data_IF_659703320339
#
_entry.id   IF_659703320339
#
_cell.length_a   1.000
_cell.length_b   1.000
_cell.length_c   1.000
_cell.angle_alpha   90.00
_cell.angle_beta   90.00
_cell.angle_gamma   90.00
#
_symmetry.space_group_name_H-M   'P 1'
#
loop_
_entity.id
_entity.type
_entity.pdbx_description
1 polymer ?
#
# COMPACT_ATOMS: atom_id res chain seq x y z
N UNK A 1 -32.66 -1.71 2.26
CA UNK A 1 -31.53 -2.18 1.24
C UNK A 1 -30.53 -2.29 2.22
N UNK A 2 -29.52 -3.58 2.77
CA UNK A 2 -28.49 -3.12 3.10
C UNK A 2 -27.20 -3.34 2.22
N UNK A 3 -27.31 -1.87 1.93
CA UNK A 3 -25.77 -1.92 0.80
C UNK A 3 -24.39 -2.59 1.25
N UNK A 4 -24.12 -3.09 0.79
CA UNK A 4 -22.46 -3.96 1.29
C UNK A 4 -21.65 -2.73 1.24
N UNK A 5 -20.83 -2.63 2.20
CA UNK A 5 -19.76 -1.27 2.09
C UNK A 5 -18.78 -1.73 1.03
N UNK A 6 -18.09 -0.86 0.37
CA UNK A 6 -17.32 -1.08 -0.56
C UNK A 6 -15.97 -0.99 0.23
N UNK A 7 -14.93 -1.96 -0.14
CA UNK A 7 -13.76 -1.95 0.97
C UNK A 7 -12.34 -1.52 -0.33
N UNK A 8 -11.63 -1.00 0.15
CA UNK A 8 -10.27 -0.51 -0.46
C UNK A 8 -9.31 -1.20 0.49
N UNK A 9 -8.47 -1.41 0.01
CA UNK A 9 -6.94 -1.73 0.27
C UNK A 9 -5.96 -0.48 -0.09
N UNK A 10 -5.17 0.08 0.67
CA UNK A 10 -4.26 0.79 0.15
C UNK A 10 -3.38 0.62 0.84
N UNK A 11 -1.79 0.98 0.07
CA UNK A 11 -0.62 0.20 0.54
C UNK A 11 0.22 1.19 0.12
N UNK A 12 0.47 1.73 1.26
CA UNK A 12 1.85 2.84 1.19
C UNK A 12 1.98 3.60 2.49
N UNK A 13 2.57 4.56 2.42
CA UNK A 13 3.13 5.60 4.10
C UNK A 13 1.60 6.39 4.31
N UNK A 14 1.78 6.52 5.67
CA UNK A 14 0.98 7.01 6.36
C UNK A 14 0.58 8.92 6.08
N UNK A 15 1.75 9.26 4.93
CA UNK A 15 1.67 10.52 4.79
C UNK A 15 1.41 10.51 3.42
N UNK A 16 0.97 11.88 3.11
CA UNK A 16 0.79 12.26 1.68
C UNK A 16 -0.35 12.17 0.46
N UNK A 17 0.29 10.86 -0.52
CA UNK A 17 -1.04 10.76 -1.15
C UNK A 17 -2.21 9.74 -0.60
N UNK A 18 -1.75 8.45 0.09
CA UNK A 18 -2.11 8.01 0.57
C UNK A 18 -3.13 8.62 2.13
N UNK A 19 -2.43 9.60 2.83
CA UNK A 19 -3.78 10.22 3.70
C UNK A 19 -4.49 10.70 3.53
N UNK A 20 -4.63 11.46 2.31
CA UNK A 20 -5.56 12.53 1.48
C UNK A 20 -6.90 11.27 0.59
N UNK A 21 -6.53 10.39 0.26
CA UNK A 21 -6.80 8.79 -0.17
C UNK A 21 -7.91 8.56 0.91
N UNK A 22 -7.30 8.29 2.01
CA UNK A 22 -7.97 7.57 3.17
C UNK A 22 -8.82 8.43 3.58
N UNK A 23 -8.75 9.49 3.69
CA UNK A 23 -9.82 10.85 4.17
C UNK A 23 -10.57 10.66 3.57
N UNK A 24 -10.40 10.88 1.75
CA UNK A 24 -11.50 10.66 0.75
C UNK A 24 -12.72 9.42 0.81
N UNK A 25 -11.99 8.36 1.48
CA UNK A 25 -12.50 7.42 1.36
C UNK A 25 -13.01 6.68 2.36
N UNK A 26 -13.24 7.46 3.24
CA UNK A 26 -13.45 6.70 4.87
C UNK A 26 -14.46 7.62 5.25
N UNK A 27 -16.06 7.11 4.77
CA UNK A 27 -17.22 7.59 4.84
C UNK A 27 -18.19 6.38 5.41
N UNK A 28 -19.65 6.37 6.58
CA UNK A 28 -20.55 5.64 6.37
C UNK A 28 -20.63 4.33 5.26
N UNK A 29 -20.45 4.92 3.66
CA UNK A 29 -20.65 3.57 3.33
C UNK A 29 -19.62 2.91 2.89
N UNK A 30 -18.03 3.04 3.21
CA UNK A 30 -16.65 2.58 2.51
C UNK A 30 -15.92 2.29 3.47
N UNK A 31 -15.40 1.96 3.55
CA UNK A 31 -14.31 0.62 4.53
C UNK A 31 -12.69 0.91 3.55
N UNK A 32 -11.66 1.43 4.42
CA UNK A 32 -10.18 1.53 4.02
C UNK A 32 -9.17 1.14 4.88
N UNK A 33 -8.37 -0.41 4.15
CA UNK A 33 -7.31 -0.74 4.91
C UNK A 33 -6.41 0.15 4.48
N UNK A 34 -5.63 1.16 5.73
CA UNK A 34 -4.36 1.20 5.14
C UNK A 34 -2.85 0.34 5.81
N UNK A 35 -1.89 -0.04 4.32
CA UNK A 35 -0.88 -0.74 5.54
C UNK A 35 0.61 0.00 4.82
N UNK A 36 1.37 -0.42 5.21
CA UNK A 36 2.56 0.27 5.38
C UNK A 36 3.64 -0.35 6.25
N UNK A 37 5.13 -0.09 6.21
CA UNK A 37 5.99 -0.46 6.95
C UNK A 37 5.79 0.41 7.95
N UNK A 38 5.16 1.30 8.51
CA UNK A 38 4.93 2.09 10.25
C UNK A 38 3.83 1.16 10.67
N UNK A 39 3.38 0.50 9.82
CA UNK A 39 2.16 -0.64 10.42
C UNK A 39 2.54 -1.95 10.43
N UNK A 40 3.59 -2.12 10.47
CA UNK A 40 4.58 -3.46 10.17
C UNK A 40 3.87 -4.32 8.88
N UNK A 41 4.06 -4.24 7.91
CA UNK A 41 3.44 -4.22 6.34
C UNK A 41 5.24 -3.97 5.60
N UNK A 42 5.87 -4.77 5.02
CA UNK A 42 6.42 -5.23 4.18
C UNK A 42 6.04 -5.24 2.33
N UNK A 43 6.32 -4.40 1.89
CA UNK A 43 5.27 -5.04 0.46
C UNK A 43 6.32 -5.43 -0.47
N UNK A 44 7.31 -5.23 -0.03
CA UNK A 44 8.63 -6.18 -0.32
C UNK A 44 8.55 -7.45 -0.27
N UNK A 45 8.18 -7.87 0.88
CA UNK A 45 7.98 -9.40 1.36
C UNK A 45 7.15 -10.39 1.06
N UNK A 46 7.32 -10.62 0.10
CA UNK A 46 5.82 -11.67 -0.66
C UNK A 46 5.08 -12.04 0.91
N UNK A 47 5.73 -13.16 1.88
CA UNK A 47 4.95 -13.79 2.63
C UNK A 47 4.29 -12.93 3.43
N UNK A 48 5.06 -11.79 3.68
CA UNK A 48 4.48 -11.10 4.72
C UNK A 48 2.51 -10.30 3.58
N UNK A 49 2.70 -9.93 2.33
CA UNK A 49 1.53 -9.83 1.59
C UNK A 49 0.70 -10.40 1.52
N UNK A 50 1.48 -12.24 1.29
CA UNK A 50 0.45 -12.88 1.13
C UNK A 50 -0.91 -13.21 2.55
N UNK A 51 -0.01 -13.23 3.78
CA UNK A 51 -0.73 -13.16 5.14
C UNK A 51 -1.78 -12.04 5.12
N UNK A 52 -0.67 -10.77 4.76
CA UNK A 52 -1.94 -9.62 4.67
C UNK A 52 -3.42 -9.92 3.76
N UNK A 53 -3.38 -10.48 2.85
CA UNK A 53 -4.37 -9.80 2.19
C UNK A 53 -5.26 -11.55 2.51
N UNK A 54 -4.78 -12.31 3.02
CA UNK A 54 -5.35 -13.55 3.91
C UNK A 54 -6.43 -12.63 4.71
N UNK A 55 -5.54 -12.18 5.77
CA UNK A 55 -6.45 -11.35 6.76
C UNK A 55 -7.63 -10.60 6.55
N UNK A 56 -8.11 -10.13 5.72
CA UNK A 56 -8.31 -8.62 5.03
C UNK A 56 -9.53 -9.55 3.80
N UNK A 57 -9.25 -10.65 3.88
CA UNK A 57 -10.52 -11.46 2.83
C UNK A 57 -11.01 -10.66 1.29
N UNK A 58 -12.00 -10.54 0.93
CA UNK A 58 -12.60 -10.05 -0.24
C UNK A 58 -12.32 -8.38 0.01
N UNK A 59 -12.13 -7.69 -0.95
CA UNK A 59 -12.68 -6.13 -1.16
C UNK A 59 -12.68 -6.11 -2.79
N UNK A 60 -12.94 -5.02 -2.69
CA UNK A 60 -13.23 -4.46 -4.03
C UNK A 60 -12.21 -3.34 -4.86
N UNK A 61 -11.37 -2.42 -4.14
CA UNK A 61 -10.57 -1.74 -4.66
C UNK A 61 -8.87 -1.86 -4.21
N UNK A 62 -8.10 -2.16 -4.85
CA UNK A 62 -6.46 -2.10 -4.40
C UNK A 62 -5.82 -1.08 -4.72
N UNK A 63 -4.79 0.12 -3.94
CA UNK A 63 -4.60 1.10 -4.36
C UNK A 63 -2.98 1.03 -3.81
N UNK A 64 -1.98 1.16 -5.29
CA UNK A 64 -0.88 0.99 -4.56
C UNK A 64 -0.01 2.39 -4.60
N UNK A 65 0.63 2.88 -3.77
CA UNK A 65 1.49 4.24 -3.92
C UNK A 65 2.89 4.19 -3.01
N UNK A 66 2.82 2.90 -2.49
CA UNK A 66 4.21 2.91 -1.92
C UNK A 66 5.46 2.69 -2.90
N UNK A 67 6.56 3.68 -2.85
CA UNK A 67 8.01 3.28 -3.14
C UNK A 67 8.06 5.00 -3.86
N UNK A 68 8.24 5.88 -2.45
CA UNK A 68 8.57 7.40 -2.78
C UNK A 68 10.13 7.46 -2.97
N UNK A 69 10.99 6.61 -2.70
CA UNK A 69 12.00 6.87 -2.53
C UNK A 69 13.26 5.49 -4.10
N UNK A 70 14.04 6.46 -4.27
CA UNK A 70 14.75 5.63 -5.29
C UNK A 70 16.25 6.43 -5.65
N UNK A 71 17.35 5.65 -6.01
CA UNK A 71 18.83 6.35 -5.84
C UNK A 71 18.90 7.41 -6.72
N UNK A 72 19.09 8.36 -6.66
CA UNK A 72 19.36 9.29 -7.67
C UNK A 72 21.01 9.22 -8.19
N UNK A 73 21.61 8.98 -9.59
CA UNK A 73 23.24 9.22 -9.67
C UNK A 73 22.52 8.62 -11.28
N UNK A 74 23.94 8.49 -11.65
CA UNK A 74 23.84 8.35 -12.97
C UNK A 74 24.18 6.61 -13.20
N UNK A 75 23.18 6.05 -14.68
CA UNK A 75 23.27 4.57 -14.42
C UNK A 75 24.23 3.83 -14.40
N UNK A 76 25.45 4.33 -14.63
CA UNK A 76 26.64 3.86 -14.42
C UNK A 76 27.21 3.84 -12.75
N UNK A 77 26.55 3.89 -11.75
CA UNK A 77 27.15 4.68 -10.33
C UNK A 77 25.72 4.18 -9.68
N UNK A 78 24.47 3.86 -9.72
CA UNK A 78 23.08 3.09 -9.45
C UNK A 78 23.86 1.57 -9.25
N UNK A 79 23.89 0.86 -8.10
CA UNK A 79 23.80 -0.61 -7.93
C UNK A 79 22.45 -0.83 -8.10
N UNK A 80 22.26 -2.22 -8.31
CA UNK A 80 20.99 -3.12 -8.02
C UNK A 80 20.10 -3.27 -6.79
N UNK A 81 21.43 -2.86 -5.76
CA UNK A 81 21.18 -3.22 -4.18
C UNK A 81 20.42 -2.00 -3.72
N UNK A 82 20.13 -1.28 -4.67
CA UNK A 82 19.57 0.12 -4.17
C UNK A 82 17.84 0.59 -4.89
N UNK A 83 17.69 -0.40 -5.83
CA UNK A 83 16.40 -0.68 -6.15
C UNK A 83 15.56 -1.42 -5.48
N UNK A 84 14.94 -1.30 -4.32
CA UNK A 84 14.31 -1.78 -3.30
C UNK A 84 12.58 -1.96 -3.73
N UNK A 85 12.54 -1.86 -5.10
CA UNK A 85 10.62 -2.79 -6.06
C UNK A 85 11.36 -3.96 -6.21
N UNK A 86 11.91 -4.99 -6.85
CA UNK A 86 11.81 -5.62 -7.88
C UNK A 86 13.19 -7.25 -7.42
N UNK A 87 13.38 -7.39 -5.83
CA UNK A 87 14.26 -8.45 -5.83
C UNK A 87 13.84 -9.56 -4.74
#
# INVERSE_FOLDING_TARGET
>A
MNREKTIYVILGGASGIEGAIAQLVNHEEKIAHVASRSNDLDISNEKEMHCYFESIGTFDHLIVTAGSAAPAGKVKQVTLEHLFFIN
#
